data_IF_710769183783
#
_entry.id   IF_710769183783
#
_cell.length_a   1.000
_cell.length_b   1.000
_cell.length_c   1.000
_cell.angle_alpha   90.00
_cell.angle_beta   90.00
_cell.angle_gamma   90.00
#
_symmetry.space_group_name_H-M   'P 1'
#
loop_
_entity.id
_entity.type
_entity.pdbx_description
1 polymer ?
#
# COMPACT_ATOMS: atom_id res chain seq x y z
N UNK A 1 5.45 14.52 3.77
CA UNK A 1 7.19 14.27 3.91
C UNK A 1 7.47 13.03 4.63
N UNK A 2 9.16 12.84 5.08
CA UNK A 2 9.26 11.55 5.31
C UNK A 2 9.17 11.59 7.11
N UNK A 3 9.16 11.25 7.90
CA UNK A 3 8.76 10.73 9.10
C UNK A 3 10.38 10.44 9.20
N UNK A 4 11.61 10.74 10.77
CA UNK A 4 12.59 9.66 10.72
C UNK A 4 12.26 8.38 11.25
N UNK A 5 10.96 7.87 11.29
CA UNK A 5 10.86 6.44 11.52
C UNK A 5 11.17 5.83 10.08
N UNK A 6 11.26 6.04 8.88
CA UNK A 6 11.35 5.58 7.74
C UNK A 6 12.93 5.10 7.96
N UNK A 7 13.82 5.65 8.83
CA UNK A 7 15.37 5.32 9.25
C UNK A 7 15.60 4.10 10.26
N UNK A 8 14.60 4.36 11.32
CA UNK A 8 14.89 4.08 12.85
C UNK A 8 13.95 2.91 12.65
N UNK A 9 13.09 2.39 12.08
CA UNK A 9 12.16 1.20 12.15
C UNK A 9 12.00 0.86 10.96
N UNK A 10 13.42 0.04 9.89
CA UNK A 10 13.42 -0.30 8.95
C UNK A 10 12.94 -1.39 8.25
N UNK A 11 12.77 -2.70 9.39
CA UNK A 11 11.80 -3.81 9.49
C UNK A 11 10.39 -3.50 8.94
N UNK A 12 9.63 -2.73 10.11
CA UNK A 12 8.37 -2.09 9.23
C UNK A 12 8.34 -1.51 8.01
N UNK A 13 8.86 -1.14 8.38
CA UNK A 13 9.03 0.29 6.28
C UNK A 13 9.34 -0.94 5.37
N UNK A 14 9.94 -1.76 5.51
CA UNK A 14 10.11 -3.33 4.44
C UNK A 14 8.93 -3.69 4.42
N UNK A 15 8.50 -4.20 5.25
CA UNK A 15 7.12 -4.97 5.65
C UNK A 15 5.83 -4.25 5.07
N UNK A 16 5.62 -2.73 5.13
CA UNK A 16 4.94 -2.11 4.56
C UNK A 16 4.71 -1.76 3.33
N UNK A 17 6.37 -1.70 2.09
CA UNK A 17 6.85 -1.70 1.25
C UNK A 17 6.23 -3.62 0.65
N UNK A 18 6.57 -4.34 1.04
CA UNK A 18 6.13 -5.59 0.45
C UNK A 18 4.71 -5.84 0.39
N UNK A 19 3.87 -5.18 1.92
CA UNK A 19 2.60 -5.11 1.30
C UNK A 19 2.11 -4.32 0.76
N UNK A 20 2.07 -2.86 0.41
CA UNK A 20 1.92 -2.58 -0.84
C UNK A 20 2.15 -3.40 -1.94
N UNK A 21 3.63 -3.50 -2.27
CA UNK A 21 3.72 -4.46 -3.86
C UNK A 21 2.60 -5.77 -4.03
N UNK A 22 2.59 -6.43 -2.94
CA UNK A 22 1.72 -7.49 -2.94
C UNK A 22 0.24 -7.23 -3.06
N UNK A 23 -0.29 -5.70 -2.86
CA UNK A 23 -1.80 -5.23 -3.20
C UNK A 23 -2.03 -4.80 -4.59
N UNK A 24 -0.69 -4.24 -4.82
CA UNK A 24 -0.60 -3.69 -5.92
C UNK A 24 -0.91 -4.90 -7.45
N UNK A 25 0.11 -5.86 -6.94
CA UNK A 25 0.13 -7.25 -7.86
C UNK A 25 -1.22 -7.97 -8.29
N UNK A 26 -2.16 -7.89 -6.69
CA UNK A 26 -3.34 -7.79 -6.72
C UNK A 26 -4.17 -7.00 -7.60
N UNK A 27 -4.03 -5.83 -7.11
CA UNK A 27 -4.84 -5.00 -8.36
C UNK A 27 -4.55 -4.82 -9.58
N UNK A 28 -3.52 -5.01 -10.45
CA UNK A 28 -3.16 -5.51 -11.72
C UNK A 28 -3.57 -6.84 -12.26
N UNK A 29 -3.90 -7.96 -11.63
CA UNK A 29 -4.28 -9.08 -11.45
C UNK A 29 -6.15 -8.67 -11.91
N UNK A 30 -6.58 -7.84 -11.22
CA UNK A 30 -8.00 -7.95 -11.13
C UNK A 30 -8.51 -6.73 -12.22
N UNK A 31 -7.53 -6.28 -12.54
CA UNK A 31 -7.59 -5.01 -13.60
C UNK A 31 -7.83 -6.06 -15.02
N UNK A 32 -6.62 -7.07 -15.28
CA UNK A 32 -7.15 -8.02 -16.63
C UNK A 32 -8.28 -8.27 -16.66
N UNK A 33 -9.00 -8.66 -15.38
CA UNK A 33 -10.58 -9.30 -16.08
C UNK A 33 -11.74 -8.40 -16.03
N UNK A 34 -11.39 -7.07 -16.29
CA UNK A 34 -12.39 -6.17 -16.72
C UNK A 34 -13.41 -6.01 -15.67
N UNK A 35 -13.42 -6.66 -14.99
CA UNK A 35 -14.86 -6.87 -13.51
C UNK A 35 -14.26 -5.80 -12.74
N UNK A 36 -15.61 -4.89 -13.22
CA UNK A 36 -15.89 -3.28 -12.08
C UNK A 36 -15.07 -3.67 -10.63
N UNK A 37 -16.26 -4.99 -10.00
CA UNK A 37 -16.57 -4.80 -8.36
C UNK A 37 -15.26 -5.49 -8.10
N UNK A 38 -14.67 -6.69 -9.06
CA UNK A 38 -12.74 -7.18 -8.51
C UNK A 38 -11.91 -6.34 -8.28
N UNK A 39 -12.08 -5.48 -9.76
CA UNK A 39 -11.24 -4.19 -9.46
C UNK A 39 -11.30 -3.48 -8.28
N UNK A 40 -12.89 -2.90 -7.96
CA UNK A 40 -12.83 -2.07 -6.55
C UNK A 40 -12.57 -2.81 -5.51
N UNK A 41 -12.93 -3.91 -5.26
CA UNK A 41 -11.85 -4.96 -3.99
C UNK A 41 -10.76 -4.53 -3.61
N UNK A 42 -10.19 -5.25 -4.78
CA UNK A 42 -8.13 -4.70 -5.04
C UNK A 42 -7.57 -3.22 -5.21
N UNK A 43 -8.80 -2.46 -5.26
CA UNK A 43 -8.07 -1.16 -5.18
C UNK A 43 -8.39 -0.59 -3.92
N UNK A 44 -9.32 -1.34 -2.91
CA UNK A 44 -9.82 -0.90 -1.60
C UNK A 44 -8.51 -1.49 -1.10
N UNK A 45 -7.94 -2.58 -1.24
CA UNK A 45 -7.16 -3.12 -0.44
C UNK A 45 -5.60 -2.67 -0.71
N UNK A 46 -5.47 -1.83 -1.88
CA UNK A 46 -4.37 -1.25 -2.08
C UNK A 46 -4.17 0.49 -1.56
N UNK A 47 -5.60 1.08 -1.46
CA UNK A 47 -5.82 1.98 -0.64
C UNK A 47 -5.18 1.89 0.82
N UNK A 48 -6.14 0.95 1.10
CA UNK A 48 -5.22 0.59 2.35
C UNK A 48 -4.06 0.85 2.99
N UNK A 49 -3.27 -0.30 1.89
CA UNK A 49 -1.83 -0.67 2.09
C UNK A 49 -0.78 1.02 1.97
N UNK A 50 -1.91 2.26 1.04
CA UNK A 50 -1.17 3.59 1.12
C UNK A 50 -1.57 4.18 2.55
N UNK A 51 -2.48 3.90 2.98
CA UNK A 51 -3.19 4.52 4.43
C UNK A 51 -2.24 4.11 5.77
N UNK A 52 -1.55 2.50 5.79
CA UNK A 52 -0.66 2.10 7.07
C UNK A 52 0.61 2.77 6.83
N UNK A 53 0.90 2.62 5.52
CA UNK A 53 2.57 3.40 5.71
C UNK A 53 2.50 4.68 5.69
N UNK A 54 1.54 5.16 4.99
CA UNK A 54 1.49 6.97 5.52
C UNK A 54 1.15 6.93 6.55
N UNK A 55 0.30 6.66 7.47
CA UNK A 55 0.12 6.68 9.18
C UNK A 55 1.65 6.48 9.40
N UNK A 56 2.18 5.50 9.35
CA UNK A 56 3.49 5.29 10.27
C UNK A 56 4.54 5.84 9.78
N UNK A 57 4.65 6.74 8.23
CA UNK A 57 5.93 7.03 7.85
C UNK A 57 6.31 8.11 7.00
N UNK A 58 4.61 8.46 7.33
CA UNK A 58 4.57 10.39 6.37
C UNK A 58 4.44 11.21 7.07
N UNK A 59 4.51 12.43 7.22
CA UNK A 59 4.31 13.49 7.87
C UNK A 59 2.90 14.15 7.22
N UNK A 60 2.04 14.49 7.87
CA UNK A 60 1.14 15.16 7.29
C UNK A 60 1.71 16.69 6.46
N UNK A 61 0.72 17.54 5.68
CA UNK A 61 1.24 18.43 4.89
C UNK A 61 1.36 19.54 5.84
#
# INVERSE_FOLDING_TARGET
RALPAVWSDGAKFEAEKTKFAAAVEKLNAAAQTGKLDEIKAAYGETGASCKSCHDSFRAPE
#
